data_IF_520988184835
#
_entry.id   IF_520988184835
#
_cell.length_a   1.000
_cell.length_b   1.000
_cell.length_c   1.000
_cell.angle_alpha   90.00
_cell.angle_beta   90.00
_cell.angle_gamma   90.00
#
_symmetry.space_group_name_H-M   'P 1'
#
loop_
_entity.id
_entity.type
_entity.pdbx_description
1 polymer ?
#
# COMPACT_ATOMS: atom_id res chain seq x y z
N UNK A 1 -14.80 -0.77 16.97
CA UNK A 1 -13.68 -1.77 16.47
C UNK A 1 -12.71 -1.59 15.12
N UNK A 2 -13.33 -1.16 13.96
CA UNK A 2 -12.45 -0.69 12.45
C UNK A 2 -11.87 0.75 12.89
N UNK A 3 -10.61 1.18 13.47
CA UNK A 3 -10.26 2.31 14.20
C UNK A 3 -8.87 2.60 13.17
N UNK A 4 -8.43 3.82 12.81
CA UNK A 4 -7.36 4.52 12.52
C UNK A 4 -6.81 4.31 13.91
N UNK A 5 -5.16 4.08 13.52
CA UNK A 5 -4.18 3.79 14.53
C UNK A 5 -3.56 5.20 14.57
N UNK A 6 -3.11 5.35 15.53
CA UNK A 6 -1.90 6.22 15.63
C UNK A 6 -0.15 5.88 14.75
N UNK A 7 0.21 6.63 14.12
CA UNK A 7 1.42 6.43 13.35
C UNK A 7 2.29 5.93 14.01
N UNK A 8 2.67 5.65 15.56
CA UNK A 8 3.63 5.11 16.09
C UNK A 8 3.50 3.59 16.25
N UNK A 9 1.73 3.43 16.00
CA UNK A 9 1.27 1.49 16.29
C UNK A 9 1.31 1.29 14.90
N UNK A 10 1.27 2.42 13.74
CA UNK A 10 1.59 1.28 12.40
C UNK A 10 3.06 0.95 12.64
N UNK A 11 3.66 1.55 13.13
CA UNK A 11 5.37 1.62 12.66
C UNK A 11 5.94 0.38 13.68
N UNK A 12 4.91 0.15 15.17
CA UNK A 12 5.17 -0.99 15.84
C UNK A 12 5.05 -2.64 15.67
N UNK A 13 4.27 -2.40 14.47
CA UNK A 13 4.15 -3.75 13.51
C UNK A 13 5.19 -3.81 12.72
N UNK A 14 6.19 -3.15 12.07
CA UNK A 14 7.26 -3.45 11.66
C UNK A 14 8.55 -3.80 12.19
N UNK A 15 9.38 -4.69 11.51
CA UNK A 15 10.70 -5.13 12.08
C UNK A 15 12.03 -4.43 11.74
N UNK A 16 12.11 -3.48 12.83
CA UNK A 16 13.46 -2.62 13.18
C UNK A 16 14.83 -3.31 12.15
N UNK A 17 15.27 -2.77 11.46
CA UNK A 17 16.76 -3.24 10.45
C UNK A 17 17.71 -2.92 11.95
N UNK A 18 18.32 -3.75 11.81
CA UNK A 18 19.78 -3.98 12.80
C UNK A 18 20.83 -3.21 12.32
N UNK A 19 20.69 -2.66 10.89
CA UNK A 19 21.70 -1.23 10.65
C UNK A 19 20.94 -0.15 9.95
N UNK A 20 20.96 0.78 10.33
CA UNK A 20 20.30 1.71 9.48
C UNK A 20 20.66 2.28 8.27
N UNK A 21 19.71 2.12 7.19
CA UNK A 21 20.50 2.95 5.93
C UNK A 21 20.29 4.15 6.03
N UNK A 22 22.23 5.02 5.98
CA UNK A 22 22.48 6.23 5.98
C UNK A 22 22.20 6.65 4.49
N UNK A 23 22.46 6.08 3.10
CA UNK A 23 22.88 5.83 2.16
C UNK A 23 21.55 6.27 1.15
N UNK A 24 20.60 6.92 1.69
CA UNK A 24 18.97 7.21 1.03
C UNK A 24 19.45 8.50 -0.13
N UNK A 25 20.41 9.15 -0.01
CA UNK A 25 20.65 10.03 -1.22
C UNK A 25 21.16 9.73 -2.81
N UNK A 26 20.73 8.24 -3.07
CA UNK A 26 20.83 7.55 -3.84
C UNK A 26 19.57 7.54 -4.35
N UNK A 27 18.23 7.49 -3.21
CA UNK A 27 16.93 7.32 -4.03
C UNK A 27 16.75 8.58 -4.92
N UNK A 28 15.89 8.62 -5.74
CA UNK A 28 14.91 9.93 -6.00
C UNK A 28 14.23 10.42 -5.24
N UNK A 29 13.83 11.65 -5.40
CA UNK A 29 13.22 12.58 -4.51
C UNK A 29 11.87 11.96 -3.97
N UNK A 30 11.62 11.29 -3.19
CA UNK A 30 10.66 10.44 -2.46
C UNK A 30 9.77 11.17 -1.23
N UNK A 31 8.92 10.80 -0.68
CA UNK A 31 7.67 11.37 0.42
C UNK A 31 8.47 10.67 1.77
N UNK A 32 8.94 11.58 2.63
CA UNK A 32 9.70 11.48 3.70
C UNK A 32 9.59 10.34 4.64
N UNK A 33 8.21 10.44 4.69
CA UNK A 33 7.38 9.16 5.57
C UNK A 33 8.60 7.81 4.60
N UNK A 34 7.95 7.27 3.48
CA UNK A 34 8.41 6.51 2.79
C UNK A 34 9.97 6.29 3.03
N UNK A 35 10.38 7.75 2.68
CA UNK A 35 12.34 7.53 3.29
C UNK A 35 12.56 6.94 4.44
N UNK A 36 12.08 7.38 5.35
CA UNK A 36 11.98 7.23 7.21
C UNK A 36 11.69 5.90 7.13
N UNK A 37 10.62 5.43 6.39
CA UNK A 37 10.47 3.92 6.83
C UNK A 37 11.41 2.73 5.98
N UNK A 38 11.79 3.07 5.04
CA UNK A 38 13.20 2.51 3.99
C UNK A 38 14.40 2.26 5.29
N UNK A 39 14.40 3.37 5.65
CA UNK A 39 15.97 3.43 6.25
C UNK A 39 16.02 2.52 7.49
N UNK A 40 14.64 2.99 8.46
CA UNK A 40 14.23 2.15 10.18
C UNK A 40 13.92 0.97 9.81
N UNK A 41 13.10 0.46 8.46
CA UNK A 41 12.33 -1.09 8.91
C UNK A 41 12.19 -2.05 7.45
N UNK A 42 12.12 -3.16 7.99
CA UNK A 42 12.36 -4.04 6.68
C UNK A 42 10.64 -4.20 6.21
N UNK A 43 10.46 -4.74 4.67
CA UNK A 43 9.86 -5.38 4.43
C UNK A 43 8.94 -6.23 4.98
N UNK A 44 7.75 -5.97 4.68
CA UNK A 44 6.76 -7.05 5.70
C UNK A 44 5.28 -7.33 4.52
N UNK A 45 4.52 -8.86 4.61
CA UNK A 45 3.62 -8.94 3.94
C UNK A 45 1.90 -8.06 5.13
N UNK A 46 1.71 -7.16 5.31
CA UNK A 46 0.75 -6.75 5.52
C UNK A 46 -0.64 -7.69 5.54
N UNK A 47 -0.80 -8.42 4.36
CA UNK A 47 -1.91 -8.55 3.88
C UNK A 47 -1.38 -9.62 2.73
N UNK A 48 -1.95 -10.84 2.21
CA UNK A 48 -2.00 -11.20 0.96
C UNK A 48 -1.55 -10.74 -0.53
N UNK A 49 -2.52 -9.51 0.17
CA UNK A 49 -2.94 -8.34 -1.57
C UNK A 49 -1.92 -7.14 -1.61
N UNK A 50 -1.24 -6.92 -0.12
CA UNK A 50 -0.22 -5.59 0.39
C UNK A 50 0.93 -6.49 0.99
N UNK A 51 2.40 -6.39 0.08
CA UNK A 51 3.35 -7.11 0.59
C UNK A 51 4.10 -5.52 0.20
N UNK A 52 4.43 -4.90 1.63
CA UNK A 52 5.39 -3.83 1.45
C UNK A 52 6.83 -4.10 1.40
N UNK A 53 7.79 -3.25 0.37
CA UNK A 53 9.46 -3.54 0.48
C UNK A 53 10.14 -3.20 1.09
N UNK A 54 10.78 -3.71 2.02
CA UNK A 54 12.27 -2.98 2.48
C UNK A 54 13.43 -2.47 1.43
N UNK A 55 14.24 -2.05 1.93
CA UNK A 55 15.48 -0.97 1.05
C UNK A 55 15.78 -1.78 -0.31
N UNK A 56 16.37 -2.77 0.09
CA UNK A 56 16.92 -3.63 -0.95
C UNK A 56 16.01 -4.59 -1.97
N UNK A 57 14.77 -4.83 -1.57
CA UNK A 57 14.19 -5.47 -2.85
C UNK A 57 13.54 -4.45 -2.90
N UNK A 58 12.88 -3.11 -2.33
CA UNK A 58 12.58 -1.35 -3.11
C UNK A 58 13.76 -1.36 -4.78
N UNK A 59 14.92 -1.41 -3.86
CA UNK A 59 16.28 -0.76 -5.05
C UNK A 59 15.91 -2.18 -6.13
N UNK A 60 15.68 -3.01 -5.70
CA UNK A 60 16.07 -4.15 -6.87
C UNK A 60 14.98 -3.95 -8.01
N UNK A 61 13.67 -3.96 -7.38
CA UNK A 61 12.76 -3.96 -8.19
C UNK A 61 12.49 -2.47 -8.89
N UNK A 62 12.83 -1.18 -8.67
CA UNK A 62 12.68 0.16 -8.95
C UNK A 62 14.14 0.17 -10.45
N UNK A 63 15.36 -0.87 -10.06
CA UNK A 63 16.15 -1.20 -11.16
C UNK A 63 15.67 -1.54 -12.29
N UNK A 64 15.03 -2.92 -12.29
CA UNK A 64 14.37 -3.69 -13.15
C UNK A 64 13.03 -2.59 -14.26
N UNK A 65 12.47 -2.13 -13.36
CA UNK A 65 11.40 -1.02 -13.88
C UNK A 65 12.25 0.27 -14.64
N UNK A 66 13.43 0.82 -13.59
CA UNK A 66 14.23 1.86 -14.82
C UNK A 66 14.75 1.12 -16.13
N UNK A 67 15.28 -0.15 -16.16
CA UNK A 67 16.01 -0.46 -17.33
C UNK A 67 14.67 -1.10 -18.65
N UNK A 68 13.47 -1.52 -17.66
CA UNK A 68 12.73 -2.40 -18.60
C UNK A 68 11.42 -1.29 -19.57
N UNK A 69 10.80 -0.66 -18.37
CA UNK A 69 10.40 0.50 -18.32
C UNK A 69 10.48 2.10 -18.05
N UNK A 70 11.42 2.49 -18.87
CA UNK A 70 12.16 4.09 -18.57
C UNK A 70 10.57 4.76 -18.11
N UNK A 71 9.82 5.27 -18.97
CA UNK A 71 8.54 6.13 -19.02
C UNK A 71 8.05 6.03 -17.41
N UNK A 72 8.00 4.56 -17.03
CA UNK A 72 7.20 4.22 -15.70
C UNK A 72 7.79 4.88 -14.86
N UNK A 73 9.64 4.56 -14.99
CA UNK A 73 10.63 4.57 -13.94
C UNK A 73 10.76 6.11 -13.27
N UNK A 74 10.33 7.24 -14.28
CA UNK A 74 10.06 8.44 -14.89
C UNK A 74 9.69 8.96 -13.09
N UNK A 75 8.64 8.12 -13.53
CA UNK A 75 6.75 9.11 -12.94
C UNK A 75 6.79 8.19 -11.34
N UNK A 76 7.04 6.78 -11.79
CA UNK A 76 6.87 5.83 -10.77
C UNK A 76 7.86 5.18 -9.70
N UNK A 77 7.80 4.91 -8.48
CA UNK A 77 8.74 4.48 -7.73
C UNK A 77 7.67 3.01 -6.97
N UNK A 78 8.44 1.77 -7.46
CA UNK A 78 7.55 0.05 -6.59
C UNK A 78 7.98 0.39 -5.52
N UNK A 79 7.07 0.32 -4.46
CA UNK A 79 6.97 0.17 -3.31
C UNK A 79 6.63 -1.40 -2.74
N UNK A 80 6.07 -2.26 -3.43
CA UNK A 80 5.47 -3.00 -3.03
C UNK A 80 4.51 -3.83 -4.27
N UNK A 81 4.33 -4.60 -4.04
CA UNK A 81 3.44 -5.57 -4.71
C UNK A 81 2.09 -6.49 -3.85
N UNK A 82 1.43 -7.19 -4.34
CA UNK A 82 0.51 -8.28 -4.50
C UNK A 82 0.79 -9.74 -4.26
N UNK A 83 0.18 -10.80 -3.39
CA UNK A 83 0.64 -12.26 -3.75
C UNK A 83 0.02 -12.69 -4.95
N UNK A 84 -0.47 -11.91 -5.42
CA UNK A 84 -1.07 -12.48 -7.28
C UNK A 84 -0.11 -11.53 -8.44
N UNK A 85 0.45 -10.68 -8.22
CA UNK A 85 1.25 -9.91 -8.79
C UNK A 85 1.52 -8.39 -9.30
N UNK A 86 0.41 -7.99 -8.85
CA UNK A 86 -0.26 -6.32 -8.45
C UNK A 86 1.01 -6.08 -8.32
N UNK A 87 1.16 -4.31 -8.10
CA UNK A 87 2.14 -3.43 -8.22
C UNK A 87 1.62 -2.13 -7.34
N UNK A 88 2.14 -2.28 -6.23
CA UNK A 88 2.25 -0.72 -5.51
C UNK A 88 3.27 0.42 -5.95
N UNK A 89 2.63 1.57 -5.78
CA UNK A 89 3.59 2.61 -6.61
C UNK A 89 3.49 4.06 -5.88
N UNK A 90 4.81 4.70 -5.44
CA UNK A 90 4.48 5.91 -5.19
C UNK A 90 4.88 6.63 -6.44
N UNK A 91 3.99 7.73 -6.65
CA UNK A 91 4.14 8.63 -7.65
C UNK A 91 5.49 9.51 -7.11
N UNK A 92 6.71 9.77 -8.14
CA UNK A 92 7.93 10.46 -7.31
C UNK A 92 7.48 12.00 -7.12
N UNK A 93 6.60 12.89 -8.25
CA UNK A 93 6.12 13.91 -7.96
C UNK A 93 5.44 14.66 -6.77
N UNK A 94 4.43 13.86 -6.16
CA UNK A 94 3.56 14.11 -5.19
C UNK A 94 3.43 13.02 -4.17
N UNK A 95 4.22 12.08 -3.91
CA UNK A 95 4.03 11.26 -3.33
C UNK A 95 2.76 10.42 -2.78
N UNK A 96 1.57 10.49 -4.26
CA UNK A 96 0.41 9.68 -4.06
C UNK A 96 0.71 8.46 -4.45
N UNK A 97 -0.24 7.29 -3.70
CA UNK A 97 -0.08 6.05 -3.65
C UNK A 97 -0.47 5.75 -5.66
N UNK A 98 0.11 4.56 -6.16
CA UNK A 98 -1.38 4.05 -7.31
C UNK A 98 -0.67 2.57 -7.38
N UNK A 99 -1.62 2.01 -8.10
CA UNK A 99 -2.03 0.34 -8.10
C UNK A 99 -1.74 0.00 -9.48
N UNK A 100 -1.34 -0.97 -10.08
CA UNK A 100 -0.94 -1.54 -10.98
C UNK A 100 -1.54 -2.70 -10.61
N UNK A 101 -2.45 -3.40 -11.71
CA UNK A 101 -3.11 -4.57 -11.97
C UNK A 101 -2.36 -5.57 -13.11
N UNK A 102 -1.61 -6.31 -12.56
CA UNK A 102 -0.70 -7.68 -13.31
C UNK A 102 -1.83 -8.34 -15.06
N UNK A 103 -2.98 -8.13 -14.76
CA UNK A 103 -3.68 -8.41 -15.78
C UNK A 103 -3.98 -7.20 -16.82
N UNK A 104 -3.08 -6.07 -16.83
CA UNK A 104 -3.10 -5.00 -17.66
C UNK A 104 -2.21 -5.51 -18.04
N UNK A 105 -1.27 -6.01 -18.40
CA UNK A 105 -0.45 -6.69 -19.57
C UNK A 105 1.36 -6.06 -18.91
N UNK A 106 1.96 -4.87 -19.73
CA UNK A 106 3.49 -4.95 -19.52
C UNK A 106 2.89 -2.96 -18.99
N UNK A 107 3.97 -2.81 -18.03
CA UNK A 107 3.63 -1.75 -17.49
C UNK A 107 3.64 -0.48 -18.76
N UNK A 108 2.48 0.24 -18.39
CA UNK A 108 2.41 1.14 -18.89
C UNK A 108 1.28 2.84 -18.31
N UNK A 109 2.07 3.54 -18.01
CA UNK A 109 1.67 5.28 -17.46
C UNK A 109 -0.12 5.35 -17.03
N UNK A 110 -0.43 4.65 -18.28
CA UNK A 110 -2.19 5.33 -18.24
C UNK A 110 -3.06 3.85 -17.60
N UNK A 111 -2.28 2.41 -17.67
CA UNK A 111 -2.58 1.41 -16.21
C UNK A 111 -2.52 1.50 -14.87
N UNK A 112 -2.03 2.51 -14.47
CA UNK A 112 -1.50 2.85 -13.15
C UNK A 112 -2.94 3.45 -12.39
N UNK A 113 -3.59 3.16 -11.78
CA UNK A 113 -4.79 4.07 -10.78
C UNK A 113 -4.25 4.53 -9.58
N UNK A 114 -4.59 5.84 -9.49
CA UNK A 114 -4.27 6.72 -8.26
C UNK A 114 -5.31 6.37 -7.46
N UNK A 115 -4.83 6.19 -6.09
CA UNK A 115 -5.58 6.00 -4.86
C UNK A 115 -6.15 7.55 -4.24
N UNK A 116 -5.16 8.44 -4.66
CA UNK A 116 -5.67 9.51 -3.46
C UNK A 116 -5.08 9.75 -2.40
N UNK A 117 -4.01 9.28 -2.00
CA UNK A 117 -3.61 8.78 -0.42
C UNK A 117 -2.41 8.80 -0.85
N UNK A 118 -2.12 9.07 0.63
CA UNK A 118 -0.07 9.42 0.46
C UNK A 118 0.51 8.06 1.21
N UNK A 119 1.82 7.75 1.72
CA UNK A 119 2.08 6.59 2.15
C UNK A 119 1.78 5.86 3.54
N UNK A 120 1.40 6.82 4.40
CA UNK A 120 1.32 6.50 5.39
C UNK A 120 -0.21 6.37 5.93
N UNK A 121 -1.41 6.97 4.91
CA UNK A 121 -2.47 6.84 4.83
C UNK A 121 -3.04 5.29 4.17
N UNK A 122 -1.86 4.78 3.06
CA UNK A 122 -1.78 3.51 2.49
C UNK A 122 -1.57 2.36 3.56
N UNK A 123 -0.37 2.85 4.71
CA UNK A 123 -0.34 1.85 5.82
C UNK A 123 -1.74 1.93 7.02
N UNK A 124 -2.32 3.04 6.40
CA UNK A 124 -3.54 2.37 7.40
C UNK A 124 -3.80 1.69 6.99
N UNK A 125 -4.46 2.07 5.77
CA UNK A 125 -5.81 0.93 4.89
C UNK A 125 -5.11 -0.44 4.59
N UNK A 126 -4.17 -0.56 4.75
CA UNK A 126 -3.63 -1.89 4.67
C UNK A 126 -3.44 -2.49 6.52
N UNK A 127 -3.68 -1.92 7.13
CA UNK A 127 -4.03 -2.61 8.68
C UNK A 127 -5.38 -2.69 8.73
N UNK A 128 -5.95 -1.79 8.44
CA UNK A 128 -7.67 -2.15 8.30
C UNK A 128 -7.70 -3.28 7.65
N UNK A 129 -7.61 -3.55 6.64
CA UNK A 129 -8.04 -4.41 5.59
C UNK A 129 -7.07 -5.83 6.42
N UNK A 130 -6.18 -5.79 6.61
CA UNK A 130 -5.62 -6.82 8.09
C UNK A 130 -6.59 -6.76 9.14
N UNK A 131 -7.21 -6.02 9.80
CA UNK A 131 -8.06 -6.16 10.82
C UNK A 131 -9.40 -6.98 10.31
N UNK A 132 -9.57 -6.36 9.13
CA UNK A 132 -11.34 -7.31 8.48
C UNK A 132 -10.71 -8.70 8.09
N UNK A 133 -10.08 -8.82 7.24
CA UNK A 133 -9.62 -10.58 7.52
C UNK A 133 -9.28 -11.32 8.52
N UNK A 134 -8.60 -10.72 9.79
CA UNK A 134 -9.06 -11.66 11.02
C UNK A 134 -10.05 -11.42 11.64
N UNK A 135 -11.12 -10.67 11.23
CA UNK A 135 -12.23 -10.46 11.90
C UNK A 135 -13.46 -11.77 10.88
N UNK A 136 -12.67 -11.99 9.93
CA UNK A 136 -13.64 -12.55 8.76
C UNK A 136 -13.06 -14.46 9.28
N UNK A 137 -11.63 -14.13 9.46
CA UNK A 137 -11.20 -15.40 10.17
C UNK A 137 -11.76 -16.04 11.26
N UNK A 138 -12.13 -15.38 12.28
CA UNK A 138 -13.28 -15.45 13.42
C UNK A 138 -14.07 -15.50 13.47
N UNK A 139 -15.09 -15.22 12.34
CA UNK A 139 -16.09 -15.43 12.10
C UNK A 139 -16.57 -16.00 11.14
N UNK A 140 -15.90 -16.95 10.96
CA UNK A 140 -16.97 -18.03 9.29
C UNK A 140 -16.99 -16.73 7.71
N UNK A 141 -16.06 -16.47 7.91
CA UNK A 141 -16.17 -15.69 6.72
C UNK A 141 -16.93 -14.65 6.46
N UNK A 142 -18.13 -14.40 7.97
CA UNK A 142 -18.95 -13.49 7.82
C UNK A 142 -19.04 -12.21 8.51
N UNK A 143 -18.94 -11.26 7.80
CA UNK A 143 -19.34 -9.73 7.83
C UNK A 143 -20.59 -8.98 7.95
N UNK A 144 -21.64 -8.86 9.28
CA UNK A 144 -22.70 -8.18 9.35
C UNK A 144 -22.68 -6.99 9.05
N UNK A 145 -24.10 -6.43 8.41
CA UNK A 145 -24.25 -5.03 7.29
C UNK A 145 -23.72 -3.81 8.80
N UNK A 146 -23.74 -4.09 9.94
CA UNK A 146 -23.51 -2.91 10.83
C UNK A 146 -21.99 -2.81 10.61
N UNK A 147 -20.98 -4.12 10.75
CA UNK A 147 -19.75 -3.95 10.94
C UNK A 147 -19.19 -3.97 9.00
N UNK A 148 -20.14 -4.20 8.39
CA UNK A 148 -19.53 -3.88 6.70
C UNK A 148 -19.44 -2.23 6.79
N UNK A 149 -20.62 -1.47 7.38
CA UNK A 149 -20.61 0.02 6.66
C UNK A 149 -19.58 0.72 7.75
N UNK A 150 -19.70 -0.04 8.72
CA UNK A 150 -18.06 0.83 9.92
C UNK A 150 -17.40 0.56 9.33
N UNK A 151 -16.88 -0.36 8.46
CA UNK A 151 -15.32 -0.46 7.96
C UNK A 151 -15.32 0.37 6.70
N UNK A 152 -16.40 0.25 5.92
CA UNK A 152 -16.41 1.36 4.65
C UNK A 152 -16.38 2.55 5.15
N UNK A 153 -17.48 3.48 6.28
CA UNK A 153 -16.81 4.49 6.61
C UNK A 153 -15.84 4.75 7.25
N UNK A 154 -15.11 3.84 7.78
CA UNK A 154 -14.42 4.18 8.66
C UNK A 154 -12.49 4.16 7.57
N UNK A 155 -12.83 3.61 6.15
CA UNK A 155 -11.75 3.56 5.03
C UNK A 155 -12.15 4.88 4.47
N UNK A 156 -13.22 5.18 4.08
CA UNK A 156 -13.70 6.52 3.40
C UNK A 156 -13.09 7.67 4.30
N UNK A 157 -13.01 7.34 5.56
CA UNK A 157 -12.60 8.46 6.73
C UNK A 157 -10.83 9.10 6.35
N UNK A 158 -10.33 8.31 5.71
CA UNK A 158 -8.71 7.85 5.53
C UNK A 158 -8.84 9.37 4.20
N UNK A 159 -9.83 8.73 2.65
CA UNK A 159 -9.94 9.48 1.81
C UNK A 159 -11.30 9.72 1.13
N UNK A 160 -11.69 10.23 0.61
CA UNK A 160 -13.46 10.20 -0.03
C UNK A 160 -13.59 9.41 -1.34
N UNK A 161 -14.51 8.48 -0.84
CA UNK A 161 -14.73 7.13 -1.59
C UNK A 161 -13.45 6.45 -1.79
N UNK A 162 -12.53 6.11 -0.60
CA UNK A 162 -11.80 5.27 -0.61
C UNK A 162 -11.44 4.16 -0.76
N UNK A 163 -13.28 3.44 -0.61
CA UNK A 163 -13.45 2.24 0.04
C UNK A 163 -13.94 2.10 -1.69
N UNK A 164 -14.43 2.22 -2.05
CA UNK A 164 -14.70 2.30 -3.63
C UNK A 164 -14.13 1.92 -4.76
N UNK A 165 -12.82 3.07 -4.33
CA UNK A 165 -11.47 2.82 -5.33
C UNK A 165 -10.79 1.36 -4.95
N UNK A 166 -10.65 1.29 -3.52
CA UNK A 166 -9.55 0.09 -3.44
C UNK A 166 -9.85 -1.10 -4.53
N UNK A 167 -8.85 -1.40 -5.22
CA UNK A 167 -8.76 -2.71 -6.23
C UNK A 167 -9.24 -4.13 -5.02
N UNK A 168 -8.89 -4.43 -3.91
CA UNK A 168 -9.58 -5.65 -3.07
C UNK A 168 -10.16 -5.22 -2.35
N UNK A 169 -11.61 -5.48 -2.74
CA UNK A 169 -12.91 -5.38 -1.83
C UNK A 169 -13.41 -6.93 -1.46
N UNK A 170 -13.50 -6.99 0.08
CA UNK A 170 -13.71 -8.06 0.59
C UNK A 170 -15.61 -8.25 0.41
N UNK A 171 -16.61 -7.46 0.55
CA UNK A 171 -17.62 -7.03 0.10
C UNK A 171 -18.19 -5.62 -0.86
N UNK A 172 -19.57 -6.38 -1.67
CA UNK A 172 -19.36 -5.29 -2.26
C UNK A 172 -20.89 -4.38 -1.52
N UNK A 173 -20.90 -3.05 -1.52
CA UNK A 173 -21.69 -2.22 -1.12
C UNK A 173 -23.19 -2.59 -1.99
N UNK A 174 -24.30 -2.68 -1.19
CA UNK A 174 -25.55 -2.76 -1.73
C UNK A 174 -25.83 -1.49 -1.95
N UNK A 175 -25.85 -1.19 -3.39
CA UNK A 175 -26.54 0.14 -3.93
C UNK A 175 -27.93 0.25 -2.77
N UNK A 176 -27.83 1.62 -1.96
CA UNK A 176 -29.35 1.91 -1.04
C UNK A 176 -30.52 2.05 -2.12
#
# INVERSE_FOLDING_TARGET
>A
MFSLKADRDIFSNFETRTNIVTGLGKLPNLSESYLSFLAQFKGIEITPDVIIYGYEDSLNENRYLEKNYSDCSEVFWMIGCSGQGDGWFINKLDGSIFFYDHDSGEYQINYFMNLGINFIEFLQLSFLYCELERYLDLNDGIVDEIRQKQFEDTVNSIHDDLFSSYPYRYFDTKPA
#
